data_IF_536587071168
#
_entry.id   IF_536587071168
#
_cell.length_a   1.000
_cell.length_b   1.000
_cell.length_c   1.000
_cell.angle_alpha   90.00
_cell.angle_beta   90.00
_cell.angle_gamma   90.00
#
_symmetry.space_group_name_H-M   'P 1'
#
loop_
_entity.id
_entity.type
_entity.pdbx_description
1 polymer ?
#
# COMPACT_ATOMS: atom_id res chain seq x y z
N UNK A 1 13.14 -48.72 -0.10
CA UNK A 1 12.65 -47.37 -0.41
C UNK A 1 13.45 -46.58 -2.12
N UNK A 2 12.88 -46.26 -3.16
CA UNK A 2 13.37 -45.46 -3.85
C UNK A 2 12.53 -43.91 -4.24
N UNK A 3 12.92 -43.17 -4.39
CA UNK A 3 12.37 -41.89 -5.01
C UNK A 3 12.62 -41.25 -6.40
N UNK A 4 11.65 -40.70 -7.15
CA UNK A 4 11.66 -40.42 -8.21
C UNK A 4 10.82 -39.02 -8.47
N UNK A 5 10.97 -38.20 -9.22
CA UNK A 5 11.08 -36.96 -9.63
C UNK A 5 10.77 -36.60 -10.82
N UNK A 6 9.31 -36.37 -10.95
CA UNK A 6 8.87 -36.22 -12.75
C UNK A 6 9.12 -37.72 -13.47
N UNK A 7 9.40 -38.65 -12.42
CA UNK A 7 9.40 -39.94 -13.01
C UNK A 7 10.52 -40.41 -13.16
N UNK A 8 11.71 -39.56 -12.64
CA UNK A 8 13.23 -39.87 -13.04
C UNK A 8 13.98 -40.66 -11.54
N UNK A 9 14.55 -41.64 -11.84
CA UNK A 9 15.16 -41.56 -10.27
C UNK A 9 15.86 -40.94 -9.70
N UNK A 10 15.50 -40.56 -8.40
CA UNK A 10 16.53 -39.70 -7.26
C UNK A 10 17.04 -40.39 -6.14
N UNK A 11 18.28 -41.20 -6.91
CA UNK A 11 19.37 -42.08 -6.09
C UNK A 11 19.86 -40.99 -4.52
N UNK A 12 20.06 -39.72 -4.56
CA UNK A 12 20.25 -39.50 -3.84
C UNK A 12 19.55 -39.22 -2.13
N UNK A 13 18.25 -39.49 -2.41
CA UNK A 13 16.93 -39.98 -1.55
C UNK A 13 16.95 -41.29 -1.60
N UNK A 14 17.96 -42.16 -1.88
CA UNK A 14 17.15 -43.38 -1.18
C UNK A 14 17.71 -43.97 -0.49
N UNK A 15 16.37 -44.86 0.33
CA UNK A 15 16.13 -45.13 1.97
C UNK A 15 16.08 -44.29 2.56
N UNK A 16 15.59 -42.75 2.57
CA UNK A 16 15.21 -41.87 3.05
C UNK A 16 13.53 -41.92 3.30
N UNK A 17 13.02 -41.86 4.51
CA UNK A 17 11.61 -41.66 5.05
C UNK A 17 10.87 -41.10 4.48
N UNK A 18 11.94 -39.43 4.73
CA UNK A 18 11.12 -38.30 4.34
C UNK A 18 12.19 -37.29 3.52
N UNK A 19 11.53 -36.42 2.80
CA UNK A 19 12.50 -35.34 1.81
C UNK A 19 12.02 -34.41 2.00
N UNK A 20 13.12 -34.05 2.48
CA UNK A 20 13.15 -32.55 3.28
C UNK A 20 12.87 -31.10 2.54
N UNK A 21 12.06 -30.05 2.42
CA UNK A 21 11.78 -28.23 1.88
C UNK A 21 13.29 -28.54 1.09
N UNK A 22 14.36 -28.20 1.36
CA UNK A 22 15.54 -27.44 0.42
C UNK A 22 15.86 -29.01 -0.41
N UNK A 23 15.27 -30.14 -0.45
CA UNK A 23 15.21 -30.89 -1.80
C UNK A 23 14.46 -31.02 -2.57
N UNK A 24 13.43 -29.91 -2.63
CA UNK A 24 12.42 -29.58 -3.53
C UNK A 24 12.71 -28.54 -4.10
N UNK A 25 11.64 -28.60 -5.46
CA UNK A 25 11.62 -27.63 -6.01
C UNK A 25 9.91 -27.54 -6.56
N UNK A 26 9.38 -25.95 -6.93
CA UNK A 26 7.73 -25.97 -7.28
C UNK A 26 7.62 -26.65 -8.46
N UNK A 27 6.75 -26.87 -8.43
CA UNK A 27 5.99 -28.07 -9.56
C UNK A 27 7.01 -29.14 -10.09
N UNK A 28 7.89 -30.11 -8.99
CA UNK A 28 8.10 -31.18 -9.03
C UNK A 28 6.67 -32.57 -8.66
N UNK A 29 7.24 -33.06 -9.13
CA UNK A 29 5.78 -34.52 -8.65
C UNK A 29 6.91 -35.55 -7.92
N UNK A 30 6.94 -35.73 -6.90
CA UNK A 30 7.65 -36.75 -6.13
C UNK A 30 6.59 -37.72 -6.12
N UNK A 31 7.37 -39.44 -6.40
CA UNK A 31 6.85 -40.54 -6.14
C UNK A 31 7.46 -41.60 -5.66
N UNK A 32 7.54 -42.23 -4.93
CA UNK A 32 7.61 -43.57 -4.34
C UNK A 32 7.52 -45.17 -4.57
N UNK A 33 8.50 -45.62 -4.80
CA UNK A 33 8.73 -47.04 -4.79
C UNK A 33 9.22 -48.09 -3.61
N UNK A 34 8.65 -48.68 -3.11
CA UNK A 34 8.78 -49.32 -1.94
C UNK A 34 8.89 -50.60 -2.38
N UNK A 35 10.16 -51.46 -1.91
CA UNK A 35 10.07 -53.34 -2.18
C UNK A 35 10.82 -53.70 -0.72
N UNK A 36 9.30 -54.54 -0.99
CA UNK A 36 9.56 -55.17 0.84
C UNK A 36 11.12 -56.41 1.12
N UNK A 37 10.97 -56.37 2.05
CA UNK A 37 12.47 -56.90 1.79
C UNK A 37 11.95 -57.84 3.40
N UNK A 38 11.87 -59.45 3.85
CA UNK A 38 11.98 -60.02 4.91
C UNK A 38 12.98 -60.67 5.75
N UNK A 39 14.02 -59.72 5.43
CA UNK A 39 15.57 -60.85 5.75
C UNK A 39 16.19 -61.70 4.91
N UNK A 40 15.29 -62.03 4.09
CA UNK A 40 15.69 -63.50 2.99
C UNK A 40 15.76 -62.82 1.55
N UNK A 41 14.31 -62.66 1.35
CA UNK A 41 13.93 -62.42 -0.20
C UNK A 41 13.46 -60.68 -0.49
N UNK A 42 13.43 -60.43 -1.84
CA UNK A 42 13.04 -59.33 -1.73
C UNK A 42 11.78 -59.64 -2.38
N UNK A 43 10.46 -58.83 -2.02
CA UNK A 43 8.75 -58.90 -2.33
C UNK A 43 8.82 -58.00 -3.74
N UNK A 44 7.84 -58.27 -4.29
CA UNK A 44 7.60 -57.20 -5.42
C UNK A 44 7.18 -55.98 -4.92
N UNK A 45 7.98 -55.34 -6.25
CA UNK A 45 7.73 -53.75 -6.54
C UNK A 45 6.47 -52.94 -6.19
N UNK A 46 6.24 -52.30 -5.09
CA UNK A 46 4.77 -51.68 -4.61
C UNK A 46 5.43 -50.38 -4.71
N UNK A 47 4.98 -49.39 -6.02
CA UNK A 47 4.52 -47.89 -6.35
C UNK A 47 3.55 -47.64 -5.65
N UNK A 48 3.77 -46.54 -4.82
CA UNK A 48 2.63 -45.50 -4.56
C UNK A 48 1.81 -45.58 -5.82
N UNK A 49 0.31 -45.47 -5.79
CA UNK A 49 0.11 -44.61 -6.77
C UNK A 49 -0.06 -43.60 -6.34
N UNK A 50 -0.21 -42.39 -5.23
CA UNK A 50 0.16 -41.44 -5.07
C UNK A 50 1.38 -40.80 -5.89
N UNK A 51 1.11 -39.36 -5.79
CA UNK A 51 1.98 -38.74 -6.14
C UNK A 51 1.77 -37.02 -5.08
N UNK A 52 2.86 -36.55 -5.09
CA UNK A 52 2.64 -35.22 -4.45
C UNK A 52 3.22 -34.71 -5.63
N UNK A 53 2.42 -33.42 -5.65
CA UNK A 53 3.02 -32.41 -6.34
C UNK A 53 3.77 -31.19 -5.33
N UNK A 54 5.01 -30.70 -5.70
CA UNK A 54 5.00 -29.29 -4.75
C UNK A 54 4.65 -28.29 -5.53
N UNK A 55 3.68 -27.10 -4.48
CA UNK A 55 3.07 -26.23 -4.57
C UNK A 55 4.18 -24.80 -4.10
N UNK A 56 3.99 -23.76 -4.48
CA UNK A 56 3.83 -22.88 -3.39
C UNK A 56 2.78 -22.52 -2.28
N UNK A 57 3.06 -22.05 -1.80
CA UNK A 57 2.10 -21.82 -0.14
C UNK A 57 1.92 -20.89 -0.92
N UNK A 58 0.72 -20.67 -0.83
CA UNK A 58 -0.11 -19.30 -0.38
C UNK A 58 -1.36 -18.92 1.07
N UNK A 59 -0.75 -18.45 1.61
CA UNK A 59 -0.81 -18.55 3.22
C UNK A 59 -2.07 -18.01 3.92
N UNK A 60 -3.12 -17.09 2.76
CA UNK A 60 -4.16 -16.68 2.93
C UNK A 60 -5.59 -16.98 1.74
N UNK A 61 -4.86 -18.00 0.76
CA UNK A 61 -5.97 -18.08 -0.02
C UNK A 61 -6.51 -17.31 -0.84
N UNK A 62 -5.85 -16.08 -1.48
CA UNK A 62 -6.38 -15.21 -2.55
C UNK A 62 -5.69 -15.68 -3.75
N UNK A 63 -5.30 -16.60 -4.33
CA UNK A 63 -4.82 -16.72 -5.49
C UNK A 63 -3.45 -16.56 -6.02
N UNK A 64 -2.60 -15.52 -5.46
CA UNK A 64 -1.39 -15.40 -4.98
C UNK A 64 -0.22 -16.07 -4.29
N UNK A 65 0.90 -16.44 -4.75
CA UNK A 65 1.44 -17.57 -4.22
C UNK A 65 2.81 -16.24 -3.26
N UNK A 66 2.40 -17.16 -2.02
CA UNK A 66 3.83 -16.10 -0.90
C UNK A 66 4.81 -15.37 -1.67
N UNK A 67 5.24 -16.57 -2.25
CA UNK A 67 7.04 -16.11 -3.08
C UNK A 67 6.57 -14.88 -4.33
N UNK A 68 5.25 -13.97 -4.29
CA UNK A 68 4.93 -13.47 -5.25
C UNK A 68 4.16 -12.35 -4.60
N UNK A 69 3.81 -12.32 -3.54
CA UNK A 69 2.87 -11.91 -2.95
C UNK A 69 3.95 -10.53 -1.56
N UNK A 70 3.44 -9.31 -1.91
CA UNK A 70 3.80 -8.47 -0.82
C UNK A 70 3.14 -8.79 0.45
N UNK A 71 1.73 -9.00 0.35
CA UNK A 71 0.81 -9.39 1.36
C UNK A 71 0.59 -10.66 1.81
N UNK A 72 1.52 -11.56 2.24
CA UNK A 72 1.28 -12.95 1.98
C UNK A 72 0.19 -13.72 3.45
N UNK A 73 -0.30 -13.01 4.06
CA UNK A 73 -1.69 -12.58 5.06
C UNK A 73 -3.27 -12.19 5.23
N UNK A 74 -3.18 -11.36 4.00
CA UNK A 74 -4.31 -10.38 3.77
C UNK A 74 -4.46 -10.84 2.39
N UNK A 75 -5.53 -11.41 2.18
CA UNK A 75 -6.15 -11.86 1.15
C UNK A 75 -7.19 -11.02 0.32
N UNK A 76 -6.81 -9.39 0.63
CA UNK A 76 -7.32 -8.47 -0.05
C UNK A 76 -6.51 -7.72 -0.75
N UNK A 77 -5.13 -8.00 -0.37
CA UNK A 77 -3.66 -7.66 -1.16
C UNK A 77 -2.84 -8.35 -2.03
N UNK A 78 -2.23 -7.82 -2.86
CA UNK A 78 -1.29 -8.78 -3.27
C UNK A 78 0.80 -8.06 -3.90
N UNK A 79 -0.16 -6.80 -4.00
CA UNK A 79 1.06 -5.83 -4.63
C UNK A 79 1.19 -4.62 -3.27
N UNK A 80 2.54 -4.11 -3.48
CA UNK A 80 2.64 -3.16 -2.73
C UNK A 80 3.96 -1.78 -4.29
N UNK A 81 3.32 -1.32 -4.78
CA UNK A 81 3.64 -1.06 -5.77
C UNK A 81 5.04 0.21 -5.69
N UNK A 82 4.95 0.84 -4.80
CA UNK A 82 5.93 1.89 -4.04
C UNK A 82 6.49 1.61 -2.74
N UNK A 83 6.61 0.26 -2.19
CA UNK A 83 7.05 -0.09 -1.50
C UNK A 83 6.53 0.62 0.13
N UNK A 84 5.78 0.83 0.62
CA UNK A 84 5.65 1.87 1.64
C UNK A 84 4.71 1.08 2.30
N UNK A 85 4.10 0.29 2.42
CA UNK A 85 3.80 -1.18 3.57
C UNK A 85 2.66 -0.59 3.06
N UNK A 86 1.89 -0.06 2.49
CA UNK A 86 0.17 -0.30 2.39
C UNK A 86 -0.04 -0.84 0.85
N UNK A 87 -0.83 -1.83 0.60
CA UNK A 87 -1.06 -2.44 -0.37
C UNK A 87 -2.01 -1.63 -1.76
N UNK A 88 -1.80 -1.55 -2.74
CA UNK A 88 -2.40 -1.16 -3.83
C UNK A 88 -3.71 -1.30 -4.11
N UNK A 89 -4.17 -2.08 -3.48
CA UNK A 89 -5.70 -1.65 -2.89
C UNK A 89 -6.49 -0.54 -2.32
N UNK A 90 -5.65 -0.18 -1.01
CA UNK A 90 -5.77 0.23 0.02
C UNK A 90 -5.62 1.54 0.51
N UNK A 91 -4.22 1.72 -0.82
CA UNK A 91 -3.64 2.65 -1.20
C UNK A 91 -4.45 3.85 -1.76
N UNK A 92 -4.33 5.30 -1.76
CA UNK A 92 -5.11 5.93 -1.84
C UNK A 92 -4.28 6.23 -3.45
N UNK A 93 -2.84 6.15 -3.16
CA UNK A 93 -1.61 6.95 -3.71
C UNK A 93 -1.01 5.54 -4.09
N UNK A 94 -1.48 4.45 -4.89
CA UNK A 94 -0.14 3.15 -5.16
C UNK A 94 1.07 3.63 -5.81
N UNK A 95 1.46 4.75 -6.16
CA UNK A 95 2.64 4.99 -6.78
C UNK A 95 3.74 6.04 -6.29
N UNK A 96 3.25 6.61 -4.95
CA UNK A 96 4.03 7.53 -3.77
C UNK A 96 4.06 7.13 -2.24
N UNK A 97 5.31 6.64 -2.26
CA UNK A 97 5.78 6.30 -0.90
C UNK A 97 5.92 7.15 0.29
N UNK A 98 5.53 8.13 0.21
CA UNK A 98 5.13 9.28 0.82
C UNK A 98 3.61 9.47 1.28
N UNK A 99 2.49 8.55 0.27
CA UNK A 99 1.17 9.38 0.81
C UNK A 99 0.08 7.94 0.49
N UNK A 100 -0.24 7.96 1.56
CA UNK A 100 -1.23 6.46 1.60
C UNK A 100 -3.06 6.65 1.68
N UNK A 101 -3.62 7.91 2.22
CA UNK A 101 -4.55 8.47 2.37
C UNK A 101 -4.93 9.87 1.51
N UNK A 102 -6.43 10.00 1.19
CA UNK A 102 -7.02 11.30 0.62
C UNK A 102 -8.01 11.24 1.45
N UNK A 103 -8.27 12.01 2.26
CA UNK A 103 -9.54 11.69 3.41
C UNK A 103 -10.70 12.41 2.87
N UNK A 104 -10.21 13.19 2.19
CA UNK A 104 -11.61 14.41 1.67
C UNK A 104 -11.84 14.50 0.06
N UNK A 105 -11.02 13.40 -0.55
CA UNK A 105 -11.10 12.68 -2.09
C UNK A 105 -10.62 14.00 -3.51
N UNK A 106 -9.52 14.87 -2.65
CA UNK A 106 -9.29 15.92 -3.96
C UNK A 106 -8.39 15.72 -4.55
N UNK A 107 -7.68 14.81 -4.10
CA UNK A 107 -6.71 14.43 -5.54
C UNK A 107 -5.14 14.78 -4.71
N UNK A 108 -5.16 15.58 -3.27
CA UNK A 108 -3.62 15.78 -2.52
C UNK A 108 -3.90 14.61 -1.69
N UNK A 109 -2.66 14.00 -1.52
CA UNK A 109 -2.72 12.97 -0.32
C UNK A 109 -2.51 13.79 1.55
N UNK A 110 -2.76 13.30 2.41
CA UNK A 110 -3.37 13.74 3.37
C UNK A 110 -1.92 14.19 4.34
N UNK A 111 -0.94 13.93 3.84
CA UNK A 111 0.28 14.10 4.21
C UNK A 111 1.16 15.64 3.46
N UNK A 112 0.84 15.55 1.80
CA UNK A 112 0.80 16.96 1.61
C UNK A 112 0.15 18.15 1.57
N UNK A 113 -1.49 17.86 1.98
CA UNK A 113 -2.58 18.86 2.24
C UNK A 113 -2.86 19.31 3.60
N UNK A 114 -2.01 20.82 3.55
CA UNK A 114 -2.51 21.72 4.63
C UNK A 114 -4.26 21.49 5.18
N UNK A 115 -4.77 21.45 4.40
CA UNK A 115 -6.14 21.33 4.87
C UNK A 115 -6.90 19.54 4.42
N UNK A 116 -6.47 18.70 4.88
CA UNK A 116 -6.75 16.93 4.41
C UNK A 116 -8.13 16.79 5.09
N UNK A 117 -8.80 16.88 4.95
CA UNK A 117 -10.64 17.35 5.55
C UNK A 117 -11.28 18.65 4.77
N UNK A 118 -10.90 19.08 3.90
CA UNK A 118 -11.72 20.13 3.02
C UNK A 118 -11.31 19.96 1.48
N UNK A 119 -12.19 19.83 0.75
CA UNK A 119 -11.75 19.32 -0.60
C UNK A 119 -11.91 20.47 -1.88
N UNK A 120 -11.53 21.73 -0.79
CA UNK A 120 -11.92 22.60 -1.72
C UNK A 120 -10.52 23.62 -1.36
N UNK A 121 -9.70 23.33 -0.62
CA UNK A 121 -8.26 23.68 -0.41
C UNK A 121 -7.34 22.82 -0.21
N UNK A 122 -6.52 22.91 -0.65
CA UNK A 122 -5.18 22.17 -0.02
C UNK A 122 -3.68 22.97 0.51
N UNK A 123 -3.88 24.18 -0.07
CA UNK A 123 -2.39 24.42 0.52
C UNK A 123 -2.97 26.17 1.23
N UNK A 124 -1.98 26.48 2.02
CA UNK A 124 -2.38 27.50 2.97
C UNK A 124 -0.22 27.86 2.92
N UNK A 125 -0.30 29.25 2.11
CA UNK A 125 0.63 29.88 1.88
C UNK A 125 1.82 30.76 2.58
N UNK A 126 0.50 31.49 3.46
CA UNK A 126 1.34 32.13 5.00
C UNK A 126 1.09 31.88 6.05
N UNK A 127 0.45 29.98 5.76
CA UNK A 127 0.03 29.42 7.42
C UNK A 127 -0.90 30.16 8.49
N UNK A 128 -1.70 30.94 7.85
CA UNK A 128 -2.79 31.92 8.90
C UNK A 128 -3.99 30.75 9.52
N UNK A 129 -4.20 29.61 8.24
CA UNK A 129 -5.12 28.90 8.58
C UNK A 129 -6.10 29.15 7.93
N UNK A 130 -5.88 29.61 6.55
CA UNK A 130 -7.24 29.72 5.76
C UNK A 130 -6.23 29.44 4.51
N UNK A 131 -7.59 28.08 3.58
CA UNK A 131 -6.64 28.42 2.66
C UNK A 131 -7.06 29.05 1.60
N UNK A 132 -5.95 28.90 0.49
CA UNK A 132 -5.13 30.48 -0.73
C UNK A 132 -6.59 30.29 -1.39
N UNK A 133 -7.36 29.09 -1.41
CA UNK A 133 -8.69 29.54 -2.51
C UNK A 133 -9.82 30.16 -1.80
N UNK A 134 -9.80 30.15 -0.49
CA UNK A 134 -11.03 31.10 0.67
C UNK A 134 -10.09 32.66 1.13
N UNK A 135 -8.71 32.44 0.84
CA UNK A 135 -8.11 33.66 1.55
C UNK A 135 -8.06 35.07 0.29
N UNK A 136 -8.42 36.34 0.76
CA UNK A 136 -8.73 36.91 -0.21
C UNK A 136 -7.01 37.78 -0.20
N UNK A 137 -5.97 37.19 0.64
CA UNK A 137 -4.52 37.70 0.74
C UNK A 137 -3.74 36.38 0.96
N UNK A 138 -3.54 35.49 0.45
CA UNK A 138 -2.81 34.45 0.52
C UNK A 138 -1.15 34.76 0.14
N UNK A 139 -0.86 35.67 0.71
CA UNK A 139 0.39 35.65 1.45
C UNK A 139 0.72 36.95 2.08
N UNK A 140 -0.31 37.20 3.25
CA UNK A 140 -0.25 38.13 4.05
C UNK A 140 -0.55 37.39 5.13
N UNK A 141 0.03 36.47 6.15
CA UNK A 141 -0.48 35.92 7.54
C UNK A 141 -1.65 36.83 8.51
N UNK A 142 -1.90 37.65 7.99
CA UNK A 142 -2.09 38.99 9.28
C UNK A 142 -3.86 39.40 8.60
N UNK A 143 -4.03 39.18 7.26
CA UNK A 143 -5.13 39.48 7.07
C UNK A 143 -5.32 38.12 5.96
N UNK A 144 -6.92 38.17 5.74
CA UNK A 144 -7.81 36.88 5.35
C UNK A 144 -9.51 37.60 4.56
N UNK A 145 -9.70 38.09 4.79
CA UNK A 145 -10.58 39.57 4.25
C UNK A 145 -10.55 40.27 3.67
N UNK A 146 -11.33 40.63 2.44
CA UNK A 146 -11.22 42.05 2.24
C UNK A 146 -13.11 42.21 1.83
N UNK A 147 -13.04 42.91 2.57
CA UNK A 147 -15.03 42.90 2.50
C UNK A 147 -16.09 43.96 1.87
N UNK A 148 -15.11 44.78 1.33
CA UNK A 148 -15.45 45.51 0.29
C UNK A 148 -15.06 45.96 -1.11
N UNK A 149 -13.65 44.81 -1.36
CA UNK A 149 -12.84 44.61 -2.42
C UNK A 149 -12.35 45.76 -3.06
N UNK A 150 -11.57 46.88 -1.84
CA UNK A 150 -10.79 47.60 -2.55
C UNK A 150 -9.06 47.40 -2.32
N UNK A 151 -8.74 46.11 -1.63
CA UNK A 151 -7.36 45.74 -1.93
C UNK A 151 -6.49 46.13 -0.75
N UNK A 152 -7.37 46.53 0.57
CA UNK A 152 -6.99 46.81 1.66
C UNK A 152 -7.76 45.53 2.71
N UNK A 153 -7.17 44.97 3.44
CA UNK A 153 -7.81 43.57 4.35
C UNK A 153 -8.51 44.19 5.38
N UNK A 154 -9.58 43.58 5.73
CA UNK A 154 -10.27 43.79 7.04
C UNK A 154 -9.90 44.41 8.46
N UNK A 155 -8.76 44.06 8.75
CA UNK A 155 -7.51 44.27 9.96
C UNK A 155 -6.88 45.20 9.46
N UNK A 156 -6.38 45.93 8.67
CA UNK A 156 -5.98 46.83 8.13
C UNK A 156 -6.87 48.43 7.60
N UNK A 157 -7.82 47.92 7.39
CA UNK A 157 -8.54 48.85 7.00
C UNK A 157 -9.87 49.42 8.41
N UNK A 158 -9.67 50.72 7.67
CA UNK A 158 -10.44 51.47 9.06
C UNK A 158 -12.27 51.60 9.07
N UNK A 159 -12.12 51.65 7.74
CA UNK A 159 -13.70 50.62 6.76
C UNK A 159 -13.95 50.01 5.92
N UNK A 160 -13.91 48.43 6.89
CA UNK A 160 -13.92 47.83 6.16
C UNK A 160 -14.88 47.42 5.13
N UNK A 161 -15.94 48.06 5.03
CA UNK A 161 -17.56 48.14 4.32
C UNK A 161 -17.36 49.43 3.62
N UNK A 162 -16.43 50.48 3.15
CA UNK A 162 -16.65 51.41 2.08
C UNK A 162 -15.03 51.46 1.18
N UNK A 163 -15.72 50.33 -0.03
CA UNK A 163 -14.61 50.58 -0.71
C UNK A 163 -14.03 52.32 -1.27
N UNK A 164 -13.81 53.40 -0.91
CA UNK A 164 -13.65 54.45 -1.01
C UNK A 164 -12.61 55.06 -0.21
N UNK A 165 -12.72 54.17 0.92
CA UNK A 165 -12.00 54.91 2.45
C UNK A 165 -11.52 53.78 3.22
N UNK A 166 -10.03 54.30 3.27
CA UNK A 166 -9.06 52.43 3.91
C UNK A 166 -8.65 53.35 5.13
N UNK A 167 -8.31 54.59 5.24
CA UNK A 167 -7.64 55.41 6.47
C UNK A 167 -8.40 56.41 7.31
N UNK A 168 -8.43 56.37 8.58
CA UNK A 168 -9.38 57.29 8.96
C UNK A 168 -7.91 58.41 9.84
N UNK A 169 -7.62 59.20 9.27
CA UNK A 169 -6.56 60.02 9.68
C UNK A 169 -6.58 61.02 11.03
N UNK A 170 -7.75 61.19 11.67
CA UNK A 170 -8.24 62.31 12.24
C UNK A 170 -8.82 61.57 13.62
N UNK A 171 -9.13 60.01 13.10
CA UNK A 171 -10.50 59.08 14.41
C UNK A 171 -11.48 59.70 14.71
N UNK A 172 -12.30 60.70 13.33
CA UNK A 172 -13.33 60.62 13.63
C UNK A 172 -14.57 59.88 13.16
N UNK A 173 -14.44 58.70 12.50
CA UNK A 173 -14.88 57.62 12.11
C UNK A 173 -15.97 58.15 10.64
N UNK A 174 -15.63 58.79 9.97
CA UNK A 174 -16.15 59.04 8.44
C UNK A 174 -15.04 59.52 7.78
#
# INVERSE_FOLDING_TARGET
VRWFIDGNPAPAHNNAKTIGGSSTSIGQVWTVEIIPHDGTDLGPVEQSPDSVTIIDADSDNDGTPDGQDDFPNDPTETTDSDDDGVGDNADAFPNDPNETADTDDDGVGDNADDFPNDPNETVDTDDDGVGDNADDFPNDPTETTDSDNDGVGDNADDFPNDPSETTDTDDDGV
#
